data_IF_374091881107
#
_entry.id   IF_374091881107
#
_cell.length_a   1.000
_cell.length_b   1.000
_cell.length_c   1.000
_cell.angle_alpha   90.00
_cell.angle_beta   90.00
_cell.angle_gamma   90.00
#
_symmetry.space_group_name_H-M   'P 1'
#
loop_
_entity.id
_entity.type
_entity.pdbx_description
1 polymer ?
2 non-polymer ?
3 non-polymer ?
4 water ?
#
# COMPACT_ATOMS: atom_id res chain seq x y z
N UNK A 11 -23.66 -12.79 -0.80
CA UNK A 11 -22.83 -11.67 -0.36
C UNK A 11 -21.36 -12.07 -0.34
N UNK A 12 -20.47 -11.09 -0.46
CA UNK A 12 -19.04 -11.35 -0.55
C UNK A 12 -18.45 -11.85 0.77
N UNK A 13 -18.77 -11.15 1.86
CA UNK A 13 -18.22 -11.49 3.17
C UNK A 13 -19.18 -12.36 3.98
N UNK A 14 -19.89 -13.25 3.30
CA UNK A 14 -20.83 -14.15 3.96
C UNK A 14 -20.10 -15.12 4.88
N UNK A 15 -20.70 -15.38 6.05
CA UNK A 15 -20.15 -16.30 7.04
C UNK A 15 -18.77 -15.89 7.57
N UNK A 16 -18.46 -14.60 7.48
CA UNK A 16 -17.19 -14.09 7.97
C UNK A 16 -17.40 -13.09 9.10
N UNK A 17 -16.64 -13.26 10.18
CA UNK A 17 -16.70 -12.34 11.31
C UNK A 17 -15.40 -11.55 11.42
N UNK A 18 -15.51 -10.24 11.58
CA UNK A 18 -14.34 -9.37 11.62
C UNK A 18 -14.16 -8.71 12.97
N UNK A 19 -12.90 -8.48 13.33
CA UNK A 19 -12.55 -7.80 14.58
C UNK A 19 -11.76 -6.54 14.26
N UNK A 20 -12.37 -5.38 14.54
CA UNK A 20 -11.75 -4.10 14.23
C UNK A 20 -10.94 -3.59 15.42
N UNK A 21 -9.65 -3.36 15.20
CA UNK A 21 -8.74 -3.00 16.28
C UNK A 21 -8.28 -1.54 16.24
N UNK A 22 -8.54 -0.82 17.32
CA UNK A 22 -8.07 0.56 17.50
C UNK A 22 -8.43 1.52 16.36
N UNK A 23 -9.62 1.36 15.79
CA UNK A 23 -10.12 2.32 14.82
C UNK A 23 -10.80 3.48 15.55
N UNK A 24 -10.68 4.70 15.01
CA UNK A 24 -11.37 5.85 15.59
C UNK A 24 -12.88 5.70 15.42
N UNK A 25 -13.65 6.25 16.36
CA UNK A 25 -15.10 6.07 16.40
C UNK A 25 -15.82 6.37 15.08
N UNK A 26 -15.38 7.42 14.39
CA UNK A 26 -15.98 7.80 13.12
C UNK A 26 -15.78 6.73 12.06
N UNK A 27 -14.55 6.22 11.98
CA UNK A 27 -14.20 5.21 10.98
C UNK A 27 -14.91 3.89 11.24
N UNK A 28 -15.06 3.54 12.52
CA UNK A 28 -15.69 2.28 12.92
C UNK A 28 -17.08 2.11 12.31
N UNK A 29 -17.92 3.13 12.49
CA UNK A 29 -19.29 3.09 11.98
C UNK A 29 -19.33 2.92 10.47
N UNK A 30 -18.50 3.69 9.77
CA UNK A 30 -18.41 3.60 8.32
C UNK A 30 -17.91 2.23 7.90
N UNK A 31 -16.89 1.74 8.60
CA UNK A 31 -16.31 0.44 8.31
C UNK A 31 -17.29 -0.67 8.68
N UNK A 32 -18.09 -0.43 9.71
CA UNK A 32 -19.09 -1.39 10.15
C UNK A 32 -20.16 -1.59 9.09
N UNK A 33 -20.63 -0.48 8.52
CA UNK A 33 -21.66 -0.51 7.49
C UNK A 33 -21.17 -1.21 6.23
N UNK A 34 -19.93 -0.94 5.85
CA UNK A 34 -19.34 -1.53 4.65
C UNK A 34 -19.27 -3.05 4.75
N UNK A 35 -18.87 -3.56 5.91
CA UNK A 35 -18.77 -5.00 6.13
C UNK A 35 -20.14 -5.64 6.27
N UNK A 36 -21.05 -4.94 6.94
CA UNK A 36 -22.40 -5.46 7.19
C UNK A 36 -23.21 -5.57 5.90
N UNK A 37 -23.04 -4.60 5.01
CA UNK A 37 -23.77 -4.59 3.74
C UNK A 37 -23.22 -5.63 2.77
N UNK A 38 -22.14 -6.29 3.15
CA UNK A 38 -21.54 -7.33 2.33
C UNK A 38 -21.61 -8.71 2.97
N UNK A 39 -22.52 -8.85 3.94
CA UNK A 39 -22.76 -10.13 4.58
C UNK A 39 -21.81 -10.46 5.71
N UNK A 40 -20.95 -9.51 6.06
CA UNK A 40 -19.98 -9.72 7.12
C UNK A 40 -20.48 -9.27 8.48
N UNK A 41 -20.07 -9.98 9.52
CA UNK A 41 -20.43 -9.62 10.88
C UNK A 41 -19.21 -9.09 11.64
N UNK A 42 -19.45 -8.39 12.74
CA UNK A 42 -18.38 -7.78 13.51
C UNK A 42 -18.51 -8.08 15.01
N UNK A 43 -17.42 -8.53 15.61
CA UNK A 43 -17.38 -8.80 17.04
C UNK A 43 -16.30 -7.98 17.72
N UNK A 44 -16.55 -7.57 18.96
CA UNK A 44 -15.57 -6.81 19.72
C UNK A 44 -14.76 -7.72 20.64
N UNK A 45 -14.93 -9.03 20.45
CA UNK A 45 -14.19 -10.01 21.23
C UNK A 45 -13.36 -10.90 20.33
N UNK A 46 -12.19 -11.29 20.82
CA UNK A 46 -11.36 -12.27 20.12
C UNK A 46 -11.79 -13.68 20.51
N UNK A 47 -12.25 -14.44 19.53
CA UNK A 47 -12.66 -15.82 19.75
C UNK A 47 -12.50 -16.63 18.47
N UNK A 48 -12.82 -17.91 18.54
CA UNK A 48 -12.70 -18.80 17.38
C UNK A 48 -13.60 -18.36 16.22
N UNK A 49 -14.60 -17.55 16.53
CA UNK A 49 -15.52 -17.04 15.52
C UNK A 49 -14.82 -16.09 14.56
N UNK A 50 -13.87 -15.32 15.08
CA UNK A 50 -13.15 -14.32 14.30
C UNK A 50 -12.42 -14.91 13.10
N UNK A 51 -12.68 -14.35 11.92
CA UNK A 51 -12.01 -14.79 10.70
C UNK A 51 -10.82 -13.90 10.36
N UNK A 52 -10.99 -12.60 10.52
CA UNK A 52 -9.92 -11.65 10.23
C UNK A 52 -9.85 -10.54 11.27
N UNK A 53 -8.63 -10.16 11.63
CA UNK A 53 -8.40 -8.99 12.47
C UNK A 53 -8.01 -7.82 11.58
N UNK A 54 -8.74 -6.71 11.70
CA UNK A 54 -8.50 -5.55 10.85
C UNK A 54 -7.80 -4.42 11.61
N UNK A 55 -6.71 -3.92 11.04
CA UNK A 55 -5.91 -2.86 11.63
C UNK A 55 -5.97 -1.63 10.73
N UNK A 56 -5.95 -0.42 11.32
CA UNK A 56 -5.81 0.76 10.45
C UNK A 56 -4.47 0.74 9.73
N UNK A 57 -4.46 1.19 8.47
CA UNK A 57 -3.26 1.13 7.64
C UNK A 57 -2.12 2.00 8.18
N UNK A 58 -2.47 3.00 8.98
CA UNK A 58 -1.49 3.94 9.51
C UNK A 58 -0.98 3.53 10.89
N UNK A 59 -1.49 2.42 11.40
CA UNK A 59 -1.09 1.94 12.72
C UNK A 59 0.30 1.31 12.67
N UNK A 60 1.21 1.78 13.54
CA UNK A 60 2.59 1.29 13.61
C UNK A 60 2.65 -0.21 13.90
N UNK A 61 3.34 -0.95 13.05
CA UNK A 61 3.46 -2.40 13.19
C UNK A 61 4.06 -2.79 14.54
N UNK A 62 5.07 -2.04 14.97
CA UNK A 62 5.78 -2.32 16.21
C UNK A 62 4.91 -2.18 17.45
N UNK A 63 3.82 -1.42 17.34
CA UNK A 63 2.92 -1.21 18.47
C UNK A 63 1.78 -2.21 18.50
N UNK A 64 1.73 -3.09 17.50
CA UNK A 64 0.66 -4.08 17.40
C UNK A 64 0.86 -5.22 18.39
N UNK A 65 -0.23 -5.63 19.06
CA UNK A 65 -0.20 -6.80 19.94
C UNK A 65 -0.12 -8.08 19.12
N UNK A 66 -0.03 -9.22 19.80
CA UNK A 66 0.02 -10.50 19.11
C UNK A 66 -1.39 -10.99 18.80
N UNK A 67 -1.63 -11.35 17.55
CA UNK A 67 -2.93 -11.87 17.14
C UNK A 67 -2.82 -13.32 16.67
N UNK A 68 -3.67 -14.18 17.22
CA UNK A 68 -3.72 -15.57 16.81
C UNK A 68 -4.68 -15.75 15.65
N UNK A 69 -4.79 -14.72 14.82
CA UNK A 69 -5.69 -14.71 13.68
C UNK A 69 -4.97 -14.06 12.50
N UNK A 70 -5.40 -14.38 11.27
CA UNK A 70 -4.84 -13.67 10.11
C UNK A 70 -5.13 -12.18 10.21
N UNK A 71 -4.08 -11.37 10.10
CA UNK A 71 -4.19 -9.93 10.32
C UNK A 71 -4.01 -9.15 9.02
N UNK A 72 -4.96 -8.27 8.74
CA UNK A 72 -4.90 -7.42 7.55
C UNK A 72 -5.26 -5.99 7.92
N UNK A 73 -5.01 -5.05 7.01
CA UNK A 73 -5.50 -3.69 7.20
C UNK A 73 -6.79 -3.45 6.42
N UNK A 74 -7.38 -2.27 6.56
CA UNK A 74 -8.66 -1.98 5.92
C UNK A 74 -8.57 -1.97 4.40
N UNK A 75 -7.36 -1.78 3.88
CA UNK A 75 -7.14 -1.77 2.44
C UNK A 75 -7.37 -3.15 1.83
N UNK A 76 -7.26 -4.18 2.67
CA UNK A 76 -7.56 -5.55 2.25
C UNK A 76 -9.04 -5.67 1.93
N UNK A 77 -9.87 -5.00 2.73
CA UNK A 77 -11.31 -4.98 2.52
C UNK A 77 -11.63 -4.26 1.22
N UNK A 78 -10.99 -3.11 1.01
CA UNK A 78 -11.20 -2.31 -0.18
C UNK A 78 -10.78 -3.07 -1.44
N UNK A 79 -9.69 -3.82 -1.35
CA UNK A 79 -9.22 -4.63 -2.47
C UNK A 79 -10.21 -5.74 -2.79
N UNK A 80 -10.79 -6.33 -1.74
CA UNK A 80 -11.76 -7.40 -1.91
C UNK A 80 -13.01 -6.93 -2.63
N UNK A 81 -13.41 -5.69 -2.38
CA UNK A 81 -14.59 -5.12 -3.01
C UNK A 81 -14.30 -4.65 -4.44
N UNK A 82 -13.08 -4.18 -4.66
CA UNK A 82 -12.68 -3.65 -5.96
C UNK A 82 -12.68 -4.75 -7.02
N UNK A 83 -12.17 -5.92 -6.66
CA UNK A 83 -12.09 -7.04 -7.60
C UNK A 83 -13.18 -8.08 -7.32
N UNK A 84 -14.02 -7.79 -6.34
CA UNK A 84 -15.17 -8.63 -6.00
C UNK A 84 -14.80 -10.09 -5.70
N UNK A 85 -13.74 -10.29 -4.92
CA UNK A 85 -13.35 -11.62 -4.47
C UNK A 85 -12.47 -11.54 -3.23
N UNK A 86 -12.23 -12.68 -2.60
CA UNK A 86 -11.45 -12.73 -1.37
C UNK A 86 -10.00 -13.13 -1.62
N UNK A 87 -9.09 -12.19 -1.39
CA UNK A 87 -7.67 -12.43 -1.59
C UNK A 87 -7.05 -13.09 -0.36
N UNK A 88 -5.89 -13.70 -0.55
CA UNK A 88 -5.10 -14.19 0.56
C UNK A 88 -4.50 -13.01 1.30
N UNK A 89 -4.09 -13.23 2.54
CA UNK A 89 -3.58 -12.13 3.36
C UNK A 89 -2.19 -11.68 2.93
N UNK A 90 -1.50 -12.51 2.14
CA UNK A 90 -0.14 -12.20 1.72
C UNK A 90 -0.02 -11.83 0.24
N UNK A 91 -1.16 -11.76 -0.44
CA UNK A 91 -1.16 -11.49 -1.88
C UNK A 91 -0.69 -10.08 -2.23
N UNK A 92 -0.87 -9.14 -1.30
CA UNK A 92 -0.41 -7.77 -1.52
C UNK A 92 0.18 -7.15 -0.26
N UNK A 93 1.36 -6.54 -0.40
CA UNK A 93 2.11 -6.01 0.73
C UNK A 93 1.40 -4.87 1.45
N UNK A 94 0.54 -4.16 0.74
CA UNK A 94 -0.16 -3.01 1.32
C UNK A 94 -1.44 -3.42 2.04
N UNK A 95 -1.84 -4.67 1.89
CA UNK A 95 -3.05 -5.17 2.52
C UNK A 95 -2.77 -5.66 3.94
N UNK A 96 -1.49 -5.70 4.30
CA UNK A 96 -1.07 -6.07 5.65
C UNK A 96 -0.54 -4.83 6.36
N UNK A 97 -0.46 -4.88 7.70
CA UNK A 97 0.20 -3.80 8.44
C UNK A 97 1.63 -3.64 7.95
N UNK A 98 2.00 -2.42 7.57
CA UNK A 98 3.32 -2.18 6.98
C UNK A 98 4.00 -0.95 7.56
N UNK A 99 3.21 -0.04 8.11
CA UNK A 99 3.74 1.25 8.54
C UNK A 99 4.71 1.17 9.72
N UNK A 100 5.90 1.72 9.52
CA UNK A 100 6.90 1.81 10.56
C UNK A 100 7.46 3.22 10.63
N UNK A 101 7.27 3.90 11.77
CA UNK A 101 7.73 5.28 11.98
C UNK A 101 9.23 5.46 11.77
N UNK A 102 9.99 4.37 11.87
CA UNK A 102 11.44 4.43 11.69
C UNK A 102 11.82 4.63 10.22
N UNK A 103 10.86 4.41 9.33
CA UNK A 103 11.09 4.58 7.90
C UNK A 103 10.88 6.03 7.47
N UNK A 104 10.12 6.77 8.28
CA UNK A 104 9.78 8.16 7.97
C UNK A 104 10.96 9.11 7.69
N UNK A 105 12.00 9.11 8.56
CA UNK A 105 13.11 10.03 8.30
C UNK A 105 13.85 9.72 7.00
N UNK A 106 13.69 8.50 6.49
CA UNK A 106 14.35 8.09 5.26
C UNK A 106 13.61 8.54 4.01
N UNK A 107 12.28 8.55 4.07
CA UNK A 107 11.46 8.99 2.94
C UNK A 107 11.27 10.50 2.92
N UNK A 108 11.60 11.15 4.04
CA UNK A 108 11.43 12.59 4.17
C UNK A 108 12.22 13.39 3.15
N UNK A 109 11.55 14.32 2.48
CA UNK A 109 12.19 15.18 1.50
C UNK A 109 12.19 14.59 0.10
N UNK A 110 11.86 13.30 0.00
CA UNK A 110 11.85 12.62 -1.28
C UNK A 110 10.60 12.93 -2.09
N UNK A 111 10.80 13.49 -3.28
CA UNK A 111 9.70 13.76 -4.19
C UNK A 111 9.57 12.61 -5.19
N UNK A 112 8.42 11.95 -5.17
CA UNK A 112 8.22 10.76 -6.00
C UNK A 112 7.04 10.88 -6.96
N UNK A 113 7.26 10.50 -8.21
CA UNK A 113 6.19 10.41 -9.19
C UNK A 113 6.01 8.96 -9.63
N UNK A 114 4.76 8.51 -9.71
CA UNK A 114 4.46 7.12 -10.02
C UNK A 114 4.01 6.94 -11.47
N UNK A 115 4.45 5.85 -12.09
CA UNK A 115 4.04 5.54 -13.46
C UNK A 115 3.82 4.04 -13.64
N UNK A 116 2.74 3.67 -14.33
CA UNK A 116 2.43 2.28 -14.58
C UNK A 116 1.42 1.69 -13.61
N UNK A 117 1.00 2.49 -12.63
CA UNK A 117 0.02 2.04 -11.65
C UNK A 117 -1.37 2.57 -11.99
N UNK A 118 -2.39 1.75 -11.74
CA UNK A 118 -3.76 2.14 -12.04
C UNK A 118 -4.73 1.76 -10.91
N UNK A 119 -5.87 2.44 -10.89
CA UNK A 119 -6.97 2.08 -10.01
C UNK A 119 -6.67 2.14 -8.52
N UNK A 120 -7.06 1.08 -7.81
CA UNK A 120 -6.92 1.03 -6.36
C UNK A 120 -5.47 0.92 -5.91
N UNK A 121 -4.65 0.26 -6.72
CA UNK A 121 -3.24 0.07 -6.38
C UNK A 121 -2.52 1.41 -6.36
N UNK A 122 -2.81 2.25 -7.35
CA UNK A 122 -2.23 3.58 -7.42
C UNK A 122 -2.65 4.43 -6.23
N UNK A 123 -3.94 4.37 -5.90
CA UNK A 123 -4.49 5.14 -4.79
C UNK A 123 -3.87 4.74 -3.46
N UNK A 124 -3.77 3.44 -3.22
CA UNK A 124 -3.18 2.92 -2.00
C UNK A 124 -1.68 3.22 -1.92
N UNK A 125 -1.02 3.19 -3.07
CA UNK A 125 0.42 3.44 -3.13
C UNK A 125 0.74 4.89 -2.78
N UNK A 126 -0.08 5.81 -3.26
CA UNK A 126 0.09 7.23 -2.94
C UNK A 126 -0.03 7.45 -1.44
N UNK A 127 -1.07 6.88 -0.84
CA UNK A 127 -1.32 7.03 0.58
C UNK A 127 -0.22 6.38 1.40
N UNK A 128 0.26 5.23 0.93
CA UNK A 128 1.33 4.52 1.61
C UNK A 128 2.60 5.36 1.63
N UNK A 129 2.99 5.89 0.47
CA UNK A 129 4.19 6.71 0.36
C UNK A 129 4.07 8.01 1.14
N UNK A 130 2.85 8.51 1.26
CA UNK A 130 2.60 9.77 1.97
C UNK A 130 2.83 9.62 3.48
N UNK A 131 2.21 8.60 4.08
CA UNK A 131 2.37 8.38 5.51
C UNK A 131 3.79 7.94 5.87
N UNK A 132 4.50 7.39 4.88
CA UNK A 132 5.88 6.97 5.09
C UNK A 132 6.84 8.16 5.08
N UNK A 133 6.32 9.34 4.76
CA UNK A 133 7.11 10.56 4.86
C UNK A 133 7.49 11.18 3.53
N UNK A 134 7.12 10.53 2.44
CA UNK A 134 7.47 11.03 1.11
C UNK A 134 6.39 11.96 0.56
N UNK A 135 6.75 12.71 -0.48
CA UNK A 135 5.79 13.58 -1.16
C UNK A 135 5.51 13.05 -2.56
N UNK A 136 4.27 12.64 -2.79
CA UNK A 136 3.89 12.10 -4.09
C UNK A 136 3.37 13.19 -5.02
N UNK A 137 3.97 13.29 -6.20
CA UNK A 137 3.59 14.30 -7.18
C UNK A 137 2.73 13.71 -8.29
N UNK A 138 1.66 14.43 -8.63
CA UNK A 138 0.73 13.98 -9.66
C UNK A 138 1.35 13.99 -11.05
N UNK A 139 2.38 14.81 -11.23
CA UNK A 139 3.02 14.93 -12.53
C UNK A 139 4.54 14.79 -12.46
N UNK A 140 5.13 14.34 -13.56
CA UNK A 140 6.57 14.26 -13.68
C UNK A 140 7.17 15.65 -13.89
N UNK A 141 8.15 15.99 -13.07
CA UNK A 141 8.83 17.27 -13.20
C UNK A 141 10.34 17.08 -13.22
N UNK A 142 11.05 18.14 -13.58
CA UNK A 142 12.51 18.10 -13.62
C UNK A 142 13.08 17.86 -12.22
N UNK A 143 12.41 18.41 -11.21
CA UNK A 143 12.90 18.33 -9.84
C UNK A 143 12.27 17.22 -9.01
N UNK A 144 12.10 16.04 -9.61
CA UNK A 144 11.63 14.88 -8.87
C UNK A 144 12.82 14.04 -8.41
N UNK A 145 12.75 13.53 -7.19
CA UNK A 145 13.81 12.68 -6.67
C UNK A 145 13.78 11.32 -7.35
N UNK A 146 12.58 10.77 -7.51
CA UNK A 146 12.41 9.40 -7.98
C UNK A 146 11.24 9.27 -8.94
N UNK A 147 11.47 8.59 -10.07
CA UNK A 147 10.38 8.11 -10.90
C UNK A 147 10.18 6.63 -10.61
N UNK A 148 9.11 6.31 -9.88
CA UNK A 148 8.86 4.93 -9.48
C UNK A 148 8.04 4.19 -10.54
N UNK A 149 8.64 3.17 -11.13
CA UNK A 149 8.05 2.47 -12.26
C UNK A 149 7.45 1.12 -11.87
N UNK A 150 6.21 0.88 -12.31
CA UNK A 150 5.56 -0.41 -12.10
C UNK A 150 6.04 -1.44 -13.11
N UNK A 151 6.98 -2.28 -12.69
CA UNK A 151 7.57 -3.27 -13.58
C UNK A 151 6.76 -4.57 -13.62
N UNK A 152 5.64 -4.59 -12.92
CA UNK A 152 4.76 -5.75 -12.92
C UNK A 152 3.75 -5.70 -14.07
N UNK A 153 3.81 -4.61 -14.82
CA UNK A 153 2.95 -4.43 -15.99
C UNK A 153 3.79 -3.98 -17.19
N UNK A 154 3.36 -4.35 -18.40
CA UNK A 154 4.09 -3.91 -19.59
C UNK A 154 4.10 -2.39 -19.69
N UNK A 155 5.24 -1.81 -20.05
CA UNK A 155 5.37 -0.36 -20.10
C UNK A 155 4.47 0.25 -21.17
N UNK A 156 3.61 1.17 -20.75
CA UNK A 156 2.78 1.91 -21.69
C UNK A 156 3.64 2.96 -22.39
N UNK A 157 3.11 3.53 -23.46
CA UNK A 157 3.79 4.58 -24.21
C UNK A 157 4.10 5.77 -23.30
N UNK A 158 3.13 6.10 -22.45
CA UNK A 158 3.27 7.20 -21.50
C UNK A 158 4.39 6.91 -20.50
N UNK A 159 4.46 5.67 -20.04
CA UNK A 159 5.51 5.25 -19.11
C UNK A 159 6.89 5.36 -19.75
N UNK A 160 7.00 4.90 -20.99
CA UNK A 160 8.27 4.98 -21.72
C UNK A 160 8.71 6.42 -21.91
N UNK A 161 7.75 7.31 -22.16
CA UNK A 161 8.05 8.73 -22.31
C UNK A 161 8.62 9.30 -21.02
N UNK A 162 7.97 8.99 -19.90
CA UNK A 162 8.39 9.49 -18.60
C UNK A 162 9.79 9.00 -18.24
N UNK A 163 10.10 7.76 -18.62
CA UNK A 163 11.41 7.19 -18.36
C UNK A 163 12.50 7.95 -19.12
N UNK A 164 12.24 8.22 -20.40
CA UNK A 164 13.18 8.97 -21.23
C UNK A 164 13.41 10.38 -20.69
N UNK A 165 12.32 11.06 -20.33
CA UNK A 165 12.41 12.40 -19.75
C UNK A 165 13.16 12.39 -18.43
N UNK A 166 12.85 11.41 -17.58
CA UNK A 166 13.51 11.28 -16.28
C UNK A 166 15.01 11.05 -16.45
N UNK A 167 15.37 10.28 -17.47
CA UNK A 167 16.77 10.01 -17.77
C UNK A 167 17.50 11.29 -18.18
N UNK A 168 16.86 12.08 -19.03
CA UNK A 168 17.43 13.35 -19.48
C UNK A 168 17.51 14.36 -18.34
N UNK A 169 16.50 14.37 -17.48
CA UNK A 169 16.41 15.35 -16.41
C UNK A 169 17.10 14.87 -15.14
N UNK A 170 17.85 13.77 -15.25
CA UNK A 170 18.57 13.18 -14.13
C UNK A 170 17.65 12.84 -12.95
N UNK A 171 16.43 12.44 -13.26
CA UNK A 171 15.53 11.92 -12.24
C UNK A 171 15.77 10.42 -12.11
N UNK A 172 15.95 9.95 -10.88
CA UNK A 172 16.26 8.55 -10.64
C UNK A 172 15.10 7.64 -11.03
N UNK A 173 15.35 6.73 -11.96
CA UNK A 173 14.34 5.79 -12.41
C UNK A 173 14.49 4.46 -11.67
N UNK A 174 13.51 4.13 -10.85
CA UNK A 174 13.60 2.98 -9.95
C UNK A 174 12.43 2.02 -10.12
N UNK A 175 12.74 0.73 -10.24
CA UNK A 175 11.71 -0.30 -10.28
C UNK A 175 10.99 -0.40 -8.95
N UNK A 176 9.71 -0.75 -8.99
CA UNK A 176 8.87 -0.75 -7.79
C UNK A 176 9.29 -1.81 -6.77
N UNK A 177 9.97 -2.86 -7.24
CA UNK A 177 10.43 -3.93 -6.36
C UNK A 177 11.25 -3.38 -5.20
N UNK A 178 12.01 -2.32 -5.47
CA UNK A 178 12.77 -1.61 -4.45
C UNK A 178 11.87 -1.17 -3.29
N UNK A 179 10.70 -0.63 -3.62
CA UNK A 179 9.77 -0.17 -2.59
C UNK A 179 9.10 -1.32 -1.87
N UNK A 180 8.71 -2.36 -2.61
CA UNK A 180 8.10 -3.53 -2.00
C UNK A 180 9.06 -4.20 -1.02
N UNK A 181 10.35 -4.21 -1.38
CA UNK A 181 11.38 -4.77 -0.52
C UNK A 181 11.51 -4.00 0.79
N UNK A 182 11.38 -2.68 0.71
CA UNK A 182 11.43 -1.83 1.89
C UNK A 182 10.21 -2.08 2.78
N UNK A 183 9.04 -2.12 2.16
CA UNK A 183 7.79 -2.37 2.87
C UNK A 183 7.79 -3.72 3.57
N UNK A 184 8.18 -4.76 2.84
CA UNK A 184 8.16 -6.12 3.36
C UNK A 184 9.22 -6.37 4.43
N UNK A 185 10.42 -5.86 4.21
CA UNK A 185 11.52 -6.06 5.16
C UNK A 185 11.41 -5.12 6.35
N UNK A 186 10.82 -3.94 6.12
CA UNK A 186 10.67 -2.96 7.17
C UNK A 186 11.89 -2.08 7.35
N UNK A 187 12.85 -2.22 6.44
CA UNK A 187 14.08 -1.44 6.50
C UNK A 187 14.34 -0.72 5.18
N UNK A 188 14.79 0.53 5.28
CA UNK A 188 15.04 1.35 4.10
C UNK A 188 16.27 0.86 3.33
N UNK A 189 16.27 1.10 2.02
CA UNK A 189 17.36 0.67 1.16
C UNK A 189 17.97 1.87 0.43
N UNK A 190 19.20 2.22 0.80
CA UNK A 190 19.88 3.39 0.24
C UNK A 190 20.30 3.21 -1.21
N UNK A 191 20.67 1.98 -1.58
CA UNK A 191 21.12 1.70 -2.94
C UNK A 191 19.98 1.25 -3.83
N UNK A 192 19.65 2.06 -4.83
CA UNK A 192 18.57 1.73 -5.75
C UNK A 192 19.07 1.17 -7.08
N UNK A 193 20.39 1.18 -7.26
CA UNK A 193 21.00 0.69 -8.49
C UNK A 193 20.62 -0.75 -8.85
N UNK A 194 20.42 -1.62 -7.83
CA UNK A 194 20.01 -2.96 -8.28
C UNK A 194 18.57 -3.01 -8.79
N UNK A 195 17.84 -1.90 -8.71
CA UNK A 195 16.47 -1.85 -9.21
C UNK A 195 16.28 -0.73 -10.23
N UNK A 196 17.38 -0.24 -10.78
CA UNK A 196 17.34 0.79 -11.80
C UNK A 196 16.97 0.19 -13.15
N UNK A 197 16.26 0.96 -13.97
CA UNK A 197 15.85 0.50 -15.29
C UNK A 197 16.95 0.75 -16.31
N UNK A 198 17.47 1.98 -16.34
CA UNK A 198 18.57 2.37 -17.22
C UNK A 198 18.28 2.07 -18.69
X LIG B 1 3.47 17.66 -9.36
X LIG C 1 2.44 -7.27 -3.16
X LIG C 1 2.91 -8.61 -3.05
X LIG C 1 4.43 -8.68 -3.19
X LIG C 1 4.82 -7.94 -4.38
X LIG C 1 4.29 -6.58 -4.54
X LIG C 1 2.78 -6.68 -4.41
X LIG C 1 6.18 -8.17 -4.85
X LIG C 1 6.26 -7.61 -6.27
X LIG C 1 7.84 -7.68 -6.80
X LIG C 1 7.97 -6.89 -8.05
X LIG C 1 8.20 -9.09 -7.06
X LIG C 1 8.74 -7.12 -5.77
#
# INVERSE_FOLDING_TARGET
>A
DTELNIENEAKLFKNLTFYLYEFPNTKVSRLHKCLSDNGGQISEFLSSTIDFVVIPHYFPVDELPIFSFPTVNEWWIERCLYYKKIFGIDEHALAKPFFRPSLVPYFNGLSIHLTGFKGEELSHLKKALTILGAVVHEFLGVQRSILLVNTNEPFSMKTRFKIQHATEWNVRVVGVAWLWNIIQSGKFIDQVSPWAIDKKENQE
>B hetero
1 CL CL
>C hetero
1 MES O1 C2 C3 N4 C5 C6 C7 C8 S O1S O2S O3S
#
